data_IF_078820507972
#
_entry.id   IF_078820507972
#
_cell.length_a   1.000
_cell.length_b   1.000
_cell.length_c   1.000
_cell.angle_alpha   90.00
_cell.angle_beta   90.00
_cell.angle_gamma   90.00
#
_symmetry.space_group_name_H-M   'P 1'
#
loop_
_entity.id
_entity.type
_entity.pdbx_description
1 polymer ?
#
# COMPACT_ATOMS: atom_id res chain seq x y z
N UNK A 1 10.47 -23.45 -3.25
CA UNK A 1 11.46 -21.89 -3.14
C UNK A 1 12.25 -22.75 -4.37
N UNK A 2 11.76 -21.94 -5.75
CA UNK A 2 12.91 -21.98 -7.37
C UNK A 2 13.97 -20.73 -6.91
N UNK A 3 15.50 -21.21 -7.15
CA UNK A 3 16.63 -20.07 -6.82
C UNK A 3 15.88 -19.03 -8.13
N UNK A 4 15.90 -18.07 -7.41
CA UNK A 4 15.90 -17.00 -9.02
C UNK A 4 17.88 -17.04 -9.96
N UNK A 5 17.66 -17.87 -10.86
CA UNK A 5 18.49 -18.36 -11.46
C UNK A 5 19.64 -17.10 -11.79
N UNK A 6 20.57 -17.69 -12.20
CA UNK A 6 21.29 -15.94 -12.37
C UNK A 6 20.84 -15.26 -13.27
N UNK A 7 21.07 -13.67 -13.15
CA UNK A 7 20.43 -12.82 -13.80
C UNK A 7 21.05 -12.89 -15.37
N UNK A 8 20.07 -13.30 -16.47
CA UNK A 8 20.51 -13.23 -17.63
C UNK A 8 19.30 -12.80 -18.62
N UNK A 9 19.86 -11.09 -19.20
CA UNK A 9 19.72 -10.63 -20.20
C UNK A 9 18.24 -11.56 -21.19
N UNK A 10 17.67 -12.05 -20.79
CA UNK A 10 16.14 -12.60 -21.99
C UNK A 10 15.32 -12.29 -21.73
N UNK A 11 14.41 -12.18 -23.02
CA UNK A 11 12.57 -12.36 -22.81
C UNK A 11 11.86 -13.13 -21.92
N UNK A 12 12.66 -14.36 -21.90
CA UNK A 12 12.41 -15.61 -20.97
C UNK A 12 12.22 -15.53 -19.80
N UNK A 13 13.61 -14.31 -19.15
CA UNK A 13 13.73 -14.13 -17.94
C UNK A 13 12.45 -12.96 -17.48
N UNK A 14 12.49 -11.95 -18.39
CA UNK A 14 11.06 -11.00 -18.47
C UNK A 14 9.97 -11.84 -17.89
N UNK A 15 9.71 -12.69 -18.56
CA UNK A 15 8.29 -13.18 -18.96
C UNK A 15 8.42 -13.44 -17.56
N UNK A 16 9.44 -14.94 -16.88
CA UNK A 16 9.21 -15.60 -15.66
C UNK A 16 9.08 -14.53 -14.39
N UNK A 17 9.55 -13.61 -14.98
CA UNK A 17 9.93 -12.42 -13.61
C UNK A 17 8.46 -11.83 -13.57
N UNK A 18 7.84 -11.89 -14.37
CA UNK A 18 6.94 -10.98 -14.90
C UNK A 18 5.19 -12.03 -14.33
N UNK A 19 5.27 -12.68 -14.48
CA UNK A 19 4.90 -14.21 -14.26
C UNK A 19 4.84 -14.73 -12.79
N UNK A 20 5.82 -14.21 -12.38
CA UNK A 20 5.83 -14.75 -10.85
C UNK A 20 4.85 -14.19 -10.14
N UNK A 21 3.97 -15.45 -9.64
CA UNK A 21 2.87 -15.25 -9.12
C UNK A 21 2.91 -13.90 -8.25
N UNK A 22 3.57 -13.64 -7.04
CA UNK A 22 3.78 -13.05 -5.73
C UNK A 22 4.01 -11.62 -6.24
N UNK A 23 4.90 -11.34 -7.55
CA UNK A 23 5.55 -10.27 -8.25
C UNK A 23 3.98 -9.48 -9.10
N UNK A 24 3.46 -10.53 -9.89
CA UNK A 24 2.11 -10.21 -10.26
C UNK A 24 1.30 -9.68 -9.61
N UNK A 25 0.82 -10.26 -8.50
CA UNK A 25 0.01 -10.07 -7.52
C UNK A 25 0.50 -8.43 -7.13
N UNK A 26 1.70 -8.00 -6.65
CA UNK A 26 2.02 -7.32 -6.13
C UNK A 26 1.70 -5.88 -7.37
N UNK A 27 2.23 -6.10 -8.79
CA UNK A 27 2.31 -5.15 -9.76
C UNK A 27 0.89 -4.91 -9.83
N UNK A 28 -0.48 -5.66 -10.02
CA UNK A 28 -1.60 -5.64 -10.36
C UNK A 28 -2.30 -4.62 -8.81
N UNK A 29 -2.05 -4.99 -7.91
CA UNK A 29 -1.99 -3.93 -6.73
C UNK A 29 -1.46 -2.78 -6.95
N UNK A 30 -0.72 -3.10 -7.57
CA UNK A 30 0.00 -1.36 -7.31
C UNK A 30 -0.20 -0.52 -8.78
N UNK A 31 -0.62 -0.91 -9.87
CA UNK A 31 -1.40 -0.59 -10.82
C UNK A 31 -2.51 0.31 -10.28
N UNK A 32 -4.04 -1.03 -9.72
CA UNK A 32 -4.55 -0.55 -9.21
C UNK A 32 -4.71 0.24 -8.91
N UNK A 33 -3.87 0.30 -7.50
CA UNK A 33 -3.95 1.55 -6.67
C UNK A 33 -3.97 3.11 -7.08
N UNK A 34 -2.79 2.79 -8.07
CA UNK A 34 -2.13 4.19 -8.92
C UNK A 34 -3.82 4.00 -9.58
N UNK A 35 -4.22 3.51 -10.24
CA UNK A 35 -5.70 4.05 -11.09
C UNK A 35 -6.64 4.75 -10.74
N UNK A 36 -6.99 4.55 -9.26
CA UNK A 36 -7.40 4.87 -8.23
C UNK A 36 -6.92 6.49 -7.34
N UNK A 37 -6.20 6.03 -7.20
CA UNK A 37 -5.23 7.57 -6.96
C UNK A 37 -5.71 8.53 -7.92
N UNK A 38 -5.46 8.32 -8.73
CA UNK A 38 -5.38 9.25 -9.88
C UNK A 38 -6.71 9.91 -10.33
N UNK A 39 -7.71 8.38 -10.17
CA UNK A 39 -9.09 9.01 -10.22
C UNK A 39 -9.68 9.65 -9.32
N UNK A 40 -9.27 9.79 -7.87
CA UNK A 40 -9.77 10.21 -6.90
C UNK A 40 -9.34 11.72 -7.09
N UNK A 41 -7.81 11.91 -7.66
CA UNK A 41 -7.29 13.41 -8.20
C UNK A 41 -7.60 13.89 -8.96
N UNK A 42 -8.69 12.89 -9.82
CA UNK A 42 -9.15 14.21 -11.13
C UNK A 42 -11.01 14.37 -10.10
N UNK A 43 -11.11 14.03 -9.20
CA UNK A 43 -12.86 13.91 -8.66
C UNK A 43 -12.36 14.95 -6.98
N UNK A 44 -11.38 14.81 -6.40
CA UNK A 44 -11.62 15.39 -5.19
C UNK A 44 -10.21 16.52 -4.97
N UNK A 45 -10.67 17.59 -4.44
CA UNK A 45 -9.54 18.34 -4.24
C UNK A 45 -8.38 17.25 -3.08
N UNK A 46 -7.46 17.93 -3.90
CA UNK A 46 -5.90 17.40 -3.55
C UNK A 46 -5.65 17.48 -1.56
N UNK A 47 -5.98 18.86 -1.36
CA UNK A 47 -6.04 19.53 -0.27
C UNK A 47 -7.29 18.27 1.00
N UNK A 48 -7.91 17.41 0.13
CA UNK A 48 -8.92 16.63 0.86
C UNK A 48 -8.51 14.94 0.65
N UNK A 49 -7.97 14.69 -0.17
CA UNK A 49 -6.98 13.32 -0.63
C UNK A 49 -6.05 13.39 -0.22
N UNK A 50 -4.95 13.90 0.60
CA UNK A 50 -3.35 13.76 1.02
C UNK A 50 -4.02 13.30 2.70
N UNK A 51 -5.10 13.75 3.17
CA UNK A 51 -5.26 13.47 4.82
C UNK A 51 -5.97 12.07 4.51
N UNK A 52 -6.79 11.81 3.32
CA UNK A 52 -7.36 10.21 3.37
C UNK A 52 -6.44 9.44 3.40
N UNK A 53 -5.51 9.37 2.57
CA UNK A 53 -4.58 8.42 1.76
C UNK A 53 -3.06 8.40 3.47
N UNK A 54 -2.97 8.92 4.39
CA UNK A 54 -2.79 9.18 5.54
C UNK A 54 -3.23 7.91 6.42
N UNK A 55 -4.56 7.66 6.17
CA UNK A 55 -5.27 5.94 6.93
C UNK A 55 -4.96 5.12 6.03
N UNK A 56 -4.34 5.07 4.87
CA UNK A 56 -3.51 3.74 4.51
C UNK A 56 -2.62 3.08 5.42
N UNK A 57 -2.08 4.03 6.64
CA UNK A 57 -1.26 3.79 7.52
C UNK A 57 -2.17 2.53 8.55
N UNK A 58 -3.04 2.72 9.04
CA UNK A 58 -3.76 1.57 10.07
C UNK A 58 -4.38 0.47 9.07
N UNK A 59 -4.51 0.78 7.59
CA UNK A 59 -4.57 -0.92 7.00
C UNK A 59 -3.14 -1.49 7.12
N UNK A 60 -2.21 -0.96 6.76
CA UNK A 60 -0.61 -1.23 6.76
C UNK A 60 -0.30 -1.96 8.16
N UNK A 61 -0.73 -1.35 9.35
CA UNK A 61 -0.42 -1.51 11.05
C UNK A 61 -1.38 -3.16 10.57
N UNK A 62 -2.57 -2.40 10.59
CA UNK A 62 -3.41 -4.12 10.67
C UNK A 62 -2.69 -5.08 9.71
N UNK A 63 -2.61 -4.91 8.15
CA UNK A 63 -1.82 -6.21 8.12
C UNK A 63 -0.21 -6.57 8.69
N UNK A 64 0.26 -5.73 9.06
CA UNK A 64 1.23 -6.22 10.09
C UNK A 64 1.07 -6.82 11.53
N UNK A 65 -0.02 -6.34 11.64
CA UNK A 65 -0.98 -7.55 13.04
C UNK A 65 -1.30 -9.15 11.98
N UNK A 66 -2.15 -9.02 11.30
CA UNK A 66 -2.44 -10.09 11.00
C UNK A 66 -1.81 -10.87 9.86
N UNK A 67 -1.14 -10.46 9.12
CA UNK A 67 -0.28 -11.23 7.84
C UNK A 67 1.12 -11.29 8.47
N UNK A 68 1.59 -10.68 9.11
CA UNK A 68 3.32 -10.30 9.48
C UNK A 68 3.36 -10.91 10.49
N UNK A 69 2.08 -11.06 11.94
CA UNK A 69 2.35 -11.39 12.70
C UNK A 69 3.16 -10.44 13.74
N UNK A 70 3.73 -9.19 13.58
CA UNK A 70 4.64 -8.22 14.54
C UNK A 70 3.59 -7.65 15.36
N UNK A 71 5.00 -7.92 16.71
CA UNK A 71 4.28 -7.06 17.86
C UNK A 71 4.11 -5.81 18.02
N UNK A 72 2.97 -5.06 17.34
CA UNK A 72 3.42 -3.52 17.49
C UNK A 72 2.81 -2.87 19.04
N UNK A 73 3.98 -1.81 19.06
CA UNK A 73 4.01 -1.47 20.68
C UNK A 73 2.65 -0.35 20.35
N UNK A 74 1.97 -0.55 21.65
CA UNK A 74 1.02 0.84 22.16
C UNK A 74 1.18 2.31 21.39
N UNK A 75 2.17 2.62 21.66
CA UNK A 75 2.67 3.85 20.82
C UNK A 75 2.69 4.07 19.36
N UNK A 76 2.51 3.23 18.96
CA UNK A 76 2.31 2.88 17.25
C UNK A 76 0.55 2.86 17.56
N UNK A 77 -0.19 2.57 18.04
CA UNK A 77 -1.60 2.11 18.17
C UNK A 77 -2.19 3.55 18.66
N UNK A 78 -1.46 4.76 19.36
CA UNK A 78 -1.42 5.58 19.71
C UNK A 78 -1.64 7.10 18.51
N UNK A 79 -0.19 7.04 17.98
CA UNK A 79 0.05 7.87 17.07
C UNK A 79 -1.27 7.53 15.82
N UNK A 80 -1.69 6.06 15.70
CA UNK A 80 -2.80 5.74 14.41
C UNK A 80 -3.99 6.31 15.00
N UNK A 81 -4.34 6.47 16.11
CA UNK A 81 -5.49 6.95 16.96
C UNK A 81 -5.79 8.54 16.50
N UNK A 82 -3.88 9.05 17.03
CA UNK A 82 -4.22 10.93 16.34
C UNK A 82 -4.00 11.02 14.66
N UNK A 83 -3.72 10.02 13.98
CA UNK A 83 -4.03 10.36 12.72
C UNK A 83 -5.57 10.17 12.69
N UNK A 84 -6.18 9.30 12.72
CA UNK A 84 -7.31 9.20 12.34
C UNK A 84 -8.14 10.02 13.12
N UNK A 85 -7.93 11.08 14.22
CA UNK A 85 -8.59 12.32 15.05
C UNK A 85 -8.54 13.10 13.87
N UNK A 86 -7.01 13.24 13.55
CA UNK A 86 -6.44 14.87 12.60
C UNK A 86 -7.56 14.50 11.27
N UNK A 87 -7.47 13.29 10.59
CA UNK A 87 -7.69 13.08 9.06
C UNK A 87 -9.76 13.81 9.33
N UNK A 88 -9.92 13.20 10.64
CA UNK A 88 -11.86 13.71 10.89
C UNK A 88 -11.95 14.81 11.15
N UNK A 89 -11.06 16.03 11.63
CA UNK A 89 -11.33 17.33 11.53
C UNK A 89 -10.67 17.96 10.37
N UNK A 90 -9.71 17.75 9.56
CA UNK A 90 -9.94 18.30 8.24
C UNK A 90 -10.85 17.83 6.98
N UNK A 91 -11.43 16.68 7.32
CA UNK A 91 -12.80 15.90 6.38
C UNK A 91 -14.25 16.96 6.28
N UNK A 92 -14.35 17.16 8.10
CA UNK A 92 -14.94 17.48 8.64
C UNK A 92 -15.58 19.62 8.10
N UNK A 93 -14.51 19.81 7.98
CA UNK A 93 -14.07 21.08 7.12
C UNK A 93 -14.71 21.50 6.17
#
# INVERSE_FOLDING_TARGET
MKRIDVFEWSWVFFKNLLLNWPLAACGLGFGGATVLWLYMLRHFDFSLAYPITSISYVFGMIAAALVFHESIPATRWIGVVLIVFGVFFLVKQ
#
